data_IF_385631559939
#
_entry.id   IF_385631559939
#
_cell.length_a   1.000
_cell.length_b   1.000
_cell.length_c   1.000
_cell.angle_alpha   90.00
_cell.angle_beta   90.00
_cell.angle_gamma   90.00
#
_symmetry.space_group_name_H-M   'P 1'
#
loop_
_entity.id
_entity.type
_entity.pdbx_description
1 polymer ?
#
# COMPACT_ATOMS: atom_id res chain seq x y z
N UNK A 1 4.99 -0.31 -1.80
CA UNK A 1 4.08 0.58 -1.08
C UNK A 1 3.41 1.64 -2.41
N UNK A 2 2.12 1.51 -2.21
CA UNK A 2 1.22 2.03 -3.34
C UNK A 2 0.39 3.58 -3.39
N UNK A 3 0.89 4.35 -4.16
CA UNK A 3 0.42 5.39 -4.01
C UNK A 3 0.91 6.09 -2.67
N UNK A 4 2.71 5.98 -2.85
CA UNK A 4 3.76 6.48 -1.79
C UNK A 4 3.87 7.67 -1.44
N UNK A 5 3.49 8.59 -1.75
CA UNK A 5 2.91 10.37 -2.37
C UNK A 5 4.43 10.52 -2.03
N UNK A 6 5.18 11.28 -0.94
CA UNK A 6 6.62 11.63 -0.99
C UNK A 6 7.41 10.30 0.11
N UNK A 7 6.95 8.68 0.14
CA UNK A 7 7.57 8.02 0.84
C UNK A 7 7.15 7.51 2.11
N UNK A 8 6.10 8.02 2.35
CA UNK A 8 6.48 8.08 4.68
C UNK A 8 6.49 6.67 4.71
N UNK A 9 5.35 5.93 4.75
CA UNK A 9 5.42 4.29 4.65
C UNK A 9 6.13 3.18 3.91
N UNK A 10 6.42 3.18 3.19
CA UNK A 10 7.85 2.50 2.69
C UNK A 10 8.99 2.82 3.35
N UNK A 11 9.65 4.11 3.10
CA UNK A 11 10.85 4.20 3.43
C UNK A 11 10.93 4.68 4.97
N UNK A 12 9.92 4.17 5.53
CA UNK A 12 10.43 4.09 7.50
C UNK A 12 9.93 2.80 7.65
N UNK A 13 9.96 1.71 6.86
CA UNK A 13 9.12 0.51 7.46
C UNK A 13 10.85 -0.30 6.72
N UNK A 14 11.52 0.31 5.21
CA UNK A 14 13.05 -0.07 4.88
C UNK A 14 13.83 0.61 5.82
N UNK A 15 14.20 1.62 6.38
CA UNK A 15 15.12 2.30 7.44
C UNK A 15 14.66 1.64 8.70
N UNK A 16 13.43 1.02 9.13
CA UNK A 16 13.68 -0.03 10.56
C UNK A 16 14.05 -1.38 10.06
N UNK A 17 14.40 -1.55 8.97
CA UNK A 17 14.43 -3.13 8.70
C UNK A 17 13.51 -4.09 8.50
N UNK A 18 12.19 -3.47 8.64
CA UNK A 18 11.14 -4.20 8.83
C UNK A 18 10.77 -4.67 7.43
N UNK A 19 11.73 -4.63 6.24
CA UNK A 19 11.59 -4.65 4.71
C UNK A 19 13.20 -4.76 4.29
N UNK A 20 13.72 -5.84 3.62
CA UNK A 20 14.85 -6.12 3.39
C UNK A 20 15.27 -5.09 1.72
N UNK A 21 14.23 -4.86 1.03
CA UNK A 21 13.97 -4.60 0.24
C UNK A 21 12.38 -3.47 -0.23
N UNK A 22 12.29 -2.31 -0.55
CA UNK A 22 11.03 -1.82 -1.37
C UNK A 22 11.06 -1.19 -2.62
N UNK A 23 9.85 -1.46 -2.97
CA UNK A 23 9.14 -1.22 -4.45
C UNK A 23 8.01 0.34 -3.90
N UNK A 24 8.07 1.85 -4.36
CA UNK A 24 7.59 2.78 -3.69
C UNK A 24 6.79 3.12 -5.15
N UNK A 25 5.61 3.41 -5.66
CA UNK A 25 5.16 4.07 -6.58
C UNK A 25 3.71 4.68 -5.87
N UNK A 26 3.82 5.43 -7.45
CA UNK A 26 2.95 6.54 -7.55
C UNK A 26 2.58 7.28 -9.23
N UNK A 27 1.50 7.66 -8.92
CA UNK A 27 0.98 8.34 -10.38
C UNK A 27 1.99 9.36 -10.56
N UNK A 28 2.25 10.21 -9.37
CA UNK A 28 2.75 11.34 -9.35
C UNK A 28 3.91 11.42 -9.65
N UNK A 29 4.37 12.07 -10.72
CA UNK A 29 6.21 12.30 -10.91
C UNK A 29 6.72 13.34 -9.53
N UNK A 30 5.78 14.20 -9.42
CA UNK A 30 6.64 15.33 -7.94
C UNK A 30 6.64 14.66 -6.62
N UNK A 31 5.83 13.26 -6.63
CA UNK A 31 5.91 12.03 -4.80
C UNK A 31 6.83 11.78 -5.05
N UNK A 32 6.96 10.90 -6.69
CA UNK A 32 8.64 10.16 -6.79
C UNK A 32 9.51 10.75 -5.94
N UNK A 33 9.60 12.29 -7.02
CA UNK A 33 11.08 12.65 -6.78
C UNK A 33 11.16 13.27 -5.13
N UNK A 34 10.24 13.43 -4.74
CA UNK A 34 10.58 13.77 -3.18
C UNK A 34 10.53 12.34 -2.67
N UNK A 35 10.37 11.31 -2.85
CA UNK A 35 10.51 10.15 -2.63
C UNK A 35 11.63 9.70 -2.47
N UNK A 36 11.87 9.88 -3.50
CA UNK A 36 14.09 9.78 -3.99
C UNK A 36 14.49 10.85 -3.14
N UNK A 37 14.42 11.94 -3.27
CA UNK A 37 15.40 12.84 -1.94
C UNK A 37 14.95 12.65 -0.75
N UNK A 38 13.81 11.78 -0.27
CA UNK A 38 13.62 11.21 1.04
C UNK A 38 14.50 10.08 1.57
N UNK A 39 14.26 9.08 0.71
CA UNK A 39 15.23 8.09 0.77
C UNK A 39 16.95 8.65 0.52
N UNK A 40 17.42 9.15 -0.13
CA UNK A 40 18.83 9.78 -0.26
C UNK A 40 18.85 10.39 1.02
N UNK A 41 18.39 10.97 1.73
CA UNK A 41 18.19 11.83 2.94
C UNK A 41 18.20 10.38 3.98
N UNK A 42 17.24 9.71 4.35
CA UNK A 42 17.87 8.41 4.78
C UNK A 42 18.44 7.22 4.79
N UNK A 43 19.45 7.34 3.89
CA UNK A 43 21.14 6.94 3.31
C UNK A 43 20.50 5.42 2.59
N UNK A 44 19.14 5.18 2.06
CA UNK A 44 18.75 4.28 1.87
C UNK A 44 18.86 3.53 0.25
N UNK A 45 19.30 2.49 0.27
CA UNK A 45 19.90 1.87 -1.33
C UNK A 45 18.95 1.01 -1.80
N UNK A 46 18.44 0.29 -0.65
CA UNK A 46 17.61 -1.26 -1.35
C UNK A 46 16.31 -0.54 -1.68
N UNK A 47 15.52 0.48 -2.09
CA UNK A 47 14.39 0.80 -2.38
C UNK A 47 14.84 0.71 -4.15
N UNK A 48 13.39 0.65 -4.89
CA UNK A 48 13.50 0.90 -6.01
C UNK A 48 11.89 2.27 -6.36
N UNK A 49 12.12 3.32 -7.06
CA UNK A 49 10.81 4.36 -6.94
C UNK A 49 10.71 4.77 -8.24
N UNK A 50 9.29 4.49 -8.79
CA UNK A 50 9.28 4.54 -10.10
C UNK A 50 7.59 4.54 -10.10
N UNK A 51 7.13 5.42 -11.52
CA UNK A 51 6.06 5.54 -11.72
C UNK A 51 4.70 4.79 -11.91
N UNK A 52 3.63 4.43 -11.20
CA UNK A 52 2.57 3.29 -11.88
C UNK A 52 1.42 4.12 -11.61
N UNK A 53 0.46 4.05 -12.44
CA UNK A 53 -1.00 4.05 -12.19
C UNK A 53 -1.52 2.93 -10.87
N UNK A 54 -1.85 2.86 -9.78
CA UNK A 54 -1.91 1.91 -9.42
C UNK A 54 -0.83 0.74 -9.45
N UNK A 55 -0.94 -0.45 -9.55
CA UNK A 55 -0.43 -2.01 -10.45
C UNK A 55 0.27 -1.55 -11.47
N UNK A 56 -0.65 -0.65 -12.56
CA UNK A 56 0.13 -0.61 -14.08
C UNK A 56 1.14 -1.31 -14.85
N UNK A 57 2.43 -0.21 -14.08
CA UNK A 57 3.73 -0.62 -13.83
C UNK A 57 4.82 -1.43 -12.73
N UNK A 58 3.84 -2.87 -12.00
CA UNK A 58 4.28 -3.45 -11.57
C UNK A 58 4.05 -4.57 -12.26
N UNK A 59 5.00 -5.35 -11.50
CA UNK A 59 5.23 -6.73 -12.56
C UNK A 59 5.95 -7.45 -11.51
N UNK A 60 6.10 -7.39 -10.08
CA UNK A 60 7.07 -8.06 -9.18
C UNK A 60 5.49 -8.90 -8.24
N UNK A 61 6.12 -9.98 -7.78
CA UNK A 61 4.88 -10.62 -6.88
C UNK A 61 6.04 -9.92 -4.95
N UNK A 62 5.12 -9.94 -3.63
CA UNK A 62 5.48 -9.01 -3.04
C UNK A 62 4.91 -9.75 -1.67
N UNK A 63 5.92 -9.74 -0.62
CA UNK A 63 5.72 -10.28 1.16
C UNK A 63 4.82 -9.63 1.48
N UNK A 64 4.99 -8.11 1.45
CA UNK A 64 4.08 -7.48 1.55
C UNK A 64 3.46 -6.20 0.69
N UNK A 65 2.27 -5.82 0.42
CA UNK A 65 1.33 -4.11 0.13
C UNK A 65 1.50 -3.53 0.80
N UNK A 66 1.51 -2.26 0.73
CA UNK A 66 0.81 -1.74 2.16
C UNK A 66 0.27 0.09 0.95
N UNK A 67 -0.55 0.08 1.40
CA UNK A 67 -1.60 1.37 0.60
C UNK A 67 -2.39 2.07 1.91
N UNK A 68 -2.12 3.38 1.22
CA UNK A 68 -3.58 4.74 1.98
C UNK A 68 -4.04 5.05 1.11
N UNK A 69 -5.21 4.31 0.45
CA UNK A 69 -5.61 3.99 -0.55
C UNK A 69 -6.37 5.54 -0.84
N UNK A 70 -7.09 5.82 -2.23
CA UNK A 70 -6.91 7.48 -2.41
C UNK A 70 -8.68 7.27 -2.56
N UNK A 71 -9.37 7.15 -1.19
CA UNK A 71 -10.76 7.03 -1.26
C UNK A 71 -11.33 7.86 -2.10
N UNK A 72 -11.22 9.33 -2.52
CA UNK A 72 -12.13 10.03 -3.36
C UNK A 72 -12.09 10.10 -4.74
N UNK A 73 -11.04 9.10 -5.16
CA UNK A 73 -11.28 8.44 -6.48
C UNK A 73 -12.72 7.38 -6.65
N UNK A 74 -13.02 7.01 -5.48
CA UNK A 74 -14.25 6.04 -5.63
C UNK A 74 -14.03 4.70 -5.66
N UNK A 75 -14.92 4.11 -5.31
CA UNK A 75 -14.69 2.72 -4.71
C UNK A 75 -14.38 1.59 -5.99
N UNK A 76 -14.45 1.79 -7.23
CA UNK A 76 -14.27 1.20 -8.47
C UNK A 76 -13.09 0.97 -8.47
N UNK A 77 -12.25 2.37 -8.12
CA UNK A 77 -11.01 2.46 -8.23
C UNK A 77 -10.21 1.57 -7.30
N UNK A 78 -10.68 1.73 -5.95
CA UNK A 78 -10.03 1.39 -4.50
C UNK A 78 -10.25 -0.03 -4.99
N UNK A 79 -11.50 -0.71 -5.21
CA UNK A 79 -11.69 -2.36 -5.21
C UNK A 79 -10.78 -3.16 -6.62
N UNK A 80 -10.54 -2.25 -7.60
CA UNK A 80 -9.74 -2.71 -8.04
C UNK A 80 -8.33 -2.87 -7.91
N UNK A 81 -7.54 -1.79 -7.01
CA UNK A 81 -5.98 -1.69 -6.20
C UNK A 81 -6.51 -2.81 -5.36
N UNK A 82 -7.23 -3.42 -4.72
CA UNK A 82 -7.53 -4.66 -3.52
C UNK A 82 -6.96 -6.05 -4.70
N UNK A 83 -7.97 -5.93 -5.80
CA UNK A 83 -7.97 -7.44 -7.08
C UNK A 83 -6.20 -7.12 -7.45
N UNK A 84 -5.82 -6.15 -7.75
CA UNK A 84 -5.10 -6.43 -8.37
C UNK A 84 -3.44 -6.36 -7.00
N UNK A 85 -3.60 -5.80 -6.05
CA UNK A 85 -3.30 -6.62 -4.69
C UNK A 85 -2.95 -7.34 -4.65
N UNK A 86 -4.23 -8.32 -4.62
CA UNK A 86 -4.11 -9.78 -4.56
C UNK A 86 -3.03 -10.75 -5.36
N UNK A 87 -3.89 -9.92 -6.25
CA UNK A 87 -2.64 -10.53 -7.67
C UNK A 87 -1.32 -10.48 -7.62
N UNK A 88 -0.87 -9.77 -7.23
CA UNK A 88 0.84 -9.20 -6.93
C UNK A 88 1.32 -9.63 -5.38
N UNK A 89 0.29 -10.48 -4.29
CA UNK A 89 0.85 -10.84 -3.18
C UNK A 89 1.40 -12.66 -3.68
N UNK A 90 2.48 -12.62 -3.05
CA UNK A 90 2.47 -14.19 -2.98
C UNK A 90 1.54 -15.07 -2.16
N UNK A 91 1.18 -16.60 -2.32
CA UNK A 91 0.04 -17.24 -1.26
C UNK A 91 1.02 -16.92 0.48
N UNK A 92 -0.29 -16.75 1.37
CA UNK A 92 -0.10 -16.73 2.49
C UNK A 92 0.36 -15.14 2.93
N UNK A 93 0.83 -14.27 1.71
CA UNK A 93 1.49 -13.11 2.45
C UNK A 93 -0.08 -11.79 1.94
N UNK A 94 0.19 -10.60 2.78
CA UNK A 94 -0.55 -9.64 3.32
C UNK A 94 -0.55 -8.39 2.73
N UNK A 95 -1.35 -7.90 2.24
CA UNK A 95 -1.97 -6.87 2.19
C UNK A 95 -2.15 -5.67 3.78
N UNK A 96 -1.81 -4.49 3.89
CA UNK A 96 -2.17 -4.12 4.68
C UNK A 96 -2.46 -2.38 4.22
N UNK A 97 -3.82 -1.93 4.58
CA UNK A 97 -4.57 -0.51 4.61
C UNK A 97 -4.68 -0.05 5.46
N UNK A 98 -4.44 1.32 5.40
CA UNK A 98 -5.32 2.23 6.33
C UNK A 98 -6.75 3.02 5.74
N UNK A 99 -7.44 3.26 6.51
CA UNK A 99 -8.86 3.84 5.92
C UNK A 99 -9.31 4.67 6.69
N UNK A 100 -10.03 5.70 6.66
CA UNK A 100 -10.89 6.78 7.59
C UNK A 100 -12.19 5.74 8.13
N UNK A 101 -12.90 5.51 8.85
CA UNK A 101 -14.00 5.10 9.06
C UNK A 101 -14.92 5.67 8.46
N UNK A 102 -15.20 6.80 8.69
CA UNK A 102 -16.44 7.23 7.90
C UNK A 102 -16.29 7.38 5.77
N UNK A 103 -15.31 7.25 5.83
CA UNK A 103 -15.06 7.36 4.52
C UNK A 103 -14.76 5.66 3.61
N UNK A 104 -15.83 4.82 4.07
CA UNK A 104 -15.83 3.51 4.12
C UNK A 104 -15.05 2.76 4.75
N UNK A 105 -14.13 2.66 5.88
CA UNK A 105 -13.63 1.52 6.53
C UNK A 105 -14.91 0.04 6.04
N UNK A 106 -16.05 0.14 6.56
CA UNK A 106 -16.76 -1.51 6.40
C UNK A 106 -16.94 -2.08 5.44
N UNK A 107 -16.86 -0.92 4.28
CA UNK A 107 -17.43 -1.43 2.97
C UNK A 107 -16.36 -2.08 2.06
N UNK A 108 -14.84 -0.94 3.00
CA UNK A 108 -13.81 -1.49 2.30
C UNK A 108 -13.05 -2.94 2.74
N UNK A 109 -13.41 -3.36 4.05
CA UNK A 109 -13.59 -4.76 5.10
C UNK A 109 -14.23 -5.62 3.98
N UNK A 110 -15.44 -5.51 3.98
CA UNK A 110 -16.66 -6.41 3.24
C UNK A 110 -15.33 -6.66 1.83
N UNK A 111 -15.50 -5.65 1.12
CA UNK A 111 -14.97 -6.14 -0.54
C UNK A 111 -13.41 -7.34 -0.36
N UNK A 112 -12.54 -6.95 0.78
CA UNK A 112 -11.22 -7.45 1.27
C UNK A 112 -11.86 -8.77 1.58
N UNK A 113 -13.11 -9.19 2.30
CA UNK A 113 -13.64 -10.42 2.63
C UNK A 113 -13.68 -11.08 1.19
N UNK A 114 -14.20 -10.38 0.14
CA UNK A 114 -14.56 -11.15 -1.10
C UNK A 114 -13.36 -11.98 -1.93
N UNK A 115 -12.58 -10.97 -1.57
CA UNK A 115 -11.04 -11.34 -2.03
C UNK A 115 -9.94 -12.02 -1.53
N UNK A 116 -9.75 -11.74 -0.51
CA UNK A 116 -9.03 -12.60 0.46
C UNK A 116 -9.38 -13.43 1.55
N UNK A 117 -8.74 -14.57 1.73
CA UNK A 117 -9.46 -15.72 2.69
C UNK A 117 -9.06 -14.99 4.30
N UNK A 118 -8.41 -14.66 4.83
CA UNK A 118 -8.80 -13.46 6.08
C UNK A 118 -8.60 -12.19 5.86
N UNK A 119 -9.00 -11.69 6.87
CA UNK A 119 -8.98 -9.86 7.20
C UNK A 119 -8.99 -9.92 8.34
N UNK A 120 -8.62 -8.73 9.06
CA UNK A 120 -8.20 -8.46 10.28
C UNK A 120 -8.33 -7.44 10.71
N UNK A 121 -9.29 -6.57 11.42
CA UNK A 121 -9.13 -5.44 11.92
C UNK A 121 -7.98 -5.07 12.97
N UNK A 122 -6.36 -4.52 12.68
CA UNK A 122 -5.15 -4.71 13.41
C UNK A 122 -5.30 -3.16 14.50
N UNK A 123 -5.98 -2.22 14.12
CA UNK A 123 -6.12 -0.93 14.66
C UNK A 123 -7.06 -0.09 14.83
N UNK A 124 -7.84 -0.10 15.61
CA UNK A 124 -8.91 1.56 15.21
C UNK A 124 -8.78 2.14 16.29
N UNK A 125 -8.06 3.70 15.51
CA UNK A 125 -7.74 4.64 16.55
C UNK A 125 -7.74 6.06 15.91
N UNK A 126 -8.23 6.99 16.82
CA UNK A 126 -9.10 8.26 16.11
C UNK A 126 -9.83 8.50 15.07
N UNK A 127 -10.81 7.37 14.58
CA UNK A 127 -11.48 7.14 13.21
C UNK A 127 -10.69 6.34 12.18
N UNK A 128 -9.91 6.19 12.65
CA UNK A 128 -9.12 5.45 11.66
C UNK A 128 -8.79 4.20 11.66
N UNK A 129 -8.75 2.71 10.91
CA UNK A 129 -8.99 1.61 10.63
C UNK A 129 -7.81 0.95 10.19
N UNK A 130 -7.05 -0.03 11.09
CA UNK A 130 -5.92 -0.48 10.06
C UNK A 130 -6.43 -2.02 9.63
N UNK A 131 -6.16 -2.14 8.23
CA UNK A 131 -6.82 -3.25 7.43
C UNK A 131 -5.43 -4.24 7.34
N UNK A 132 -5.56 -5.98 8.03
CA UNK A 132 -4.53 -6.76 7.29
C UNK A 132 -5.37 -7.59 6.39
N UNK A 133 -4.98 -8.30 5.18
CA UNK A 133 -5.71 -9.47 4.48
C UNK A 133 -4.52 -10.11 3.83
N UNK A 134 -4.56 -11.16 4.12
CA UNK A 134 -3.65 -12.66 3.95
C UNK A 134 -4.47 -13.15 2.62
N UNK A 135 -3.90 -12.66 1.38
CA UNK A 135 -3.87 -13.96 0.66
C UNK A 135 -4.03 -15.61 0.76
#
# INVERSE_FOLDING_TARGET
DVGCGYGVIGLILTYFGQCQTADLVDINPRALDLTLQNAKNLSLKNIEVYYSDGFSNVHKNYDRIVMNPPIRAGKKVIYKMFEDAFDHLLEGKELWIVIKKDLGALSAQKKLLEIFSNVHVVLKHKGYWVLQAIK
#
